data_IF_401692640155
#
_entry.id   IF_401692640155
#
_cell.length_a   1.000
_cell.length_b   1.000
_cell.length_c   1.000
_cell.angle_alpha   90.00
_cell.angle_beta   90.00
_cell.angle_gamma   90.00
#
_symmetry.space_group_name_H-M   'P 1'
#
loop_
_entity.id
_entity.type
_entity.pdbx_description
1 polymer ?
#
# COMPACT_ATOMS: atom_id res chain seq x y z
N UNK A 1 -12.87 0.57 0.10
CA UNK A 1 -13.00 -0.64 -0.36
C UNK A 1 -13.35 -1.06 1.34
N UNK A 2 -14.25 -2.62 1.01
CA UNK A 2 -14.18 -3.75 2.33
C UNK A 2 -13.05 -4.56 1.97
N UNK A 3 -12.63 -5.42 3.01
CA UNK A 3 -11.79 -6.57 2.79
C UNK A 3 -12.48 -7.71 3.30
N UNK A 4 -12.26 -8.80 2.90
CA UNK A 4 -12.43 -10.21 3.89
C UNK A 4 -11.33 -10.70 3.01
N UNK A 5 -11.25 -12.37 4.31
CA UNK A 5 -10.64 -12.88 4.10
C UNK A 5 -11.63 -14.00 3.39
N UNK A 6 -11.80 -15.02 2.29
CA UNK A 6 -12.65 -16.13 2.25
C UNK A 6 -12.18 -17.56 1.72
N UNK A 7 -12.35 -18.21 2.00
CA UNK A 7 -12.18 -19.89 1.50
C UNK A 7 -13.27 -19.84 0.19
N UNK A 8 -12.47 -20.98 -0.58
CA UNK A 8 -13.37 -21.85 -1.87
C UNK A 8 -14.28 -22.61 -1.09
N UNK A 9 -14.92 -22.84 -1.66
CA UNK A 9 -16.37 -24.05 -1.46
C UNK A 9 -15.43 -25.45 -1.34
N UNK A 10 -14.83 -25.73 -2.41
CA UNK A 10 -13.97 -26.54 -1.93
C UNK A 10 -12.94 -27.10 -0.64
N UNK A 11 -12.77 -25.66 0.24
CA UNK A 11 -11.84 -25.62 1.46
C UNK A 11 -10.35 -24.97 0.22
N UNK A 12 -9.83 -25.33 -0.75
CA UNK A 12 -8.34 -25.69 -1.04
C UNK A 12 -8.20 -24.32 -0.76
N UNK A 13 -8.49 -23.21 -1.62
CA UNK A 13 -8.20 -22.14 -2.35
C UNK A 13 -8.84 -20.59 -0.84
N UNK A 14 -7.89 -19.76 -0.42
CA UNK A 14 -7.44 -18.69 1.03
C UNK A 14 -7.10 -17.41 -0.36
N UNK A 15 -8.15 -16.83 0.04
CA UNK A 15 -8.03 -15.36 -0.80
C UNK A 15 -8.18 -14.36 -0.23
N UNK A 16 -7.82 -13.24 -0.37
CA UNK A 16 -8.27 -12.09 0.18
C UNK A 16 -9.33 -11.54 -0.90
N UNK A 17 -10.80 -11.10 -0.66
CA UNK A 17 -11.72 -10.70 -1.20
C UNK A 17 -11.89 -9.51 -1.01
N UNK A 18 -11.81 -8.52 -2.22
CA UNK A 18 -11.68 -6.42 -1.95
C UNK A 18 -13.30 -6.52 -2.54
N UNK A 19 -14.43 -6.05 -1.81
CA UNK A 19 -15.41 -5.52 -2.61
C UNK A 19 -15.79 -3.62 -1.96
N UNK A 20 -15.89 -3.16 -3.46
CA UNK A 20 -16.01 -2.13 -3.26
C UNK A 20 -16.78 -1.21 -2.26
N UNK A 21 -17.20 0.06 -1.90
CA UNK A 21 -18.14 0.42 -0.98
C UNK A 21 -19.29 0.97 -1.78
N UNK A 22 -20.28 1.28 -1.07
CA UNK A 22 -21.73 1.29 -1.92
C UNK A 22 -21.59 2.57 -2.82
N UNK A 23 -20.69 3.39 -2.34
CA UNK A 23 -20.92 4.84 -3.20
C UNK A 23 -19.82 4.68 -4.45
N UNK A 24 -19.02 3.29 -4.66
CA UNK A 24 -18.23 3.27 -5.78
C UNK A 24 -18.86 2.46 -6.61
N UNK A 25 -18.85 3.18 -7.96
CA UNK A 25 -19.74 2.44 -9.22
C UNK A 25 -18.60 0.53 -9.27
N UNK A 26 -19.46 -0.40 -9.19
CA UNK A 26 -18.87 -1.57 -9.26
C UNK A 26 -18.07 -1.43 -11.02
N UNK A 27 -18.41 -0.77 -11.95
CA UNK A 27 -17.83 -1.04 -13.19
C UNK A 27 -16.65 -0.43 -13.38
N UNK A 28 -16.12 0.47 -12.76
CA UNK A 28 -15.26 1.34 -12.36
C UNK A 28 -14.34 0.64 -11.44
N UNK A 29 -14.62 -0.15 -10.39
CA UNK A 29 -13.98 -0.72 -9.68
C UNK A 29 -13.29 -2.35 -10.38
N UNK A 30 -14.30 -2.72 -10.79
CA UNK A 30 -13.57 -4.05 -11.73
C UNK A 30 -12.53 -3.73 -12.82
N UNK A 31 -12.98 -2.93 -13.53
CA UNK A 31 -11.91 -1.92 -14.28
C UNK A 31 -10.58 -2.11 -14.20
N UNK A 32 -10.84 -1.60 -12.91
CA UNK A 32 -9.11 -1.91 -12.51
C UNK A 32 -9.04 -2.27 -11.55
N UNK A 33 -9.45 -3.20 -10.67
CA UNK A 33 -9.20 -4.66 -10.84
C UNK A 33 -8.83 -5.61 -11.69
N UNK A 34 -9.67 -5.46 -12.82
CA UNK A 34 -9.09 -6.27 -14.21
C UNK A 34 -7.47 -5.98 -14.29
N UNK A 35 -7.21 -4.46 -14.64
CA UNK A 35 -6.42 -4.07 -14.85
C UNK A 35 -5.09 -4.65 -13.96
N UNK A 36 -5.24 -4.51 -13.00
CA UNK A 36 -4.49 -4.33 -11.51
C UNK A 36 -3.87 -6.35 -11.72
N UNK A 37 -4.51 -7.33 -12.65
CA UNK A 37 -4.14 -8.36 -12.98
C UNK A 37 -2.61 -8.73 -13.86
N UNK A 38 -2.21 -7.34 -14.46
CA UNK A 38 -1.05 -7.27 -15.04
C UNK A 38 -0.40 -6.42 -14.50
N UNK A 39 -0.22 -5.80 -13.25
CA UNK A 39 0.64 -4.93 -12.72
C UNK A 39 1.64 -6.12 -12.46
N UNK A 40 3.23 -5.82 -12.56
CA UNK A 40 4.24 -6.54 -12.23
C UNK A 40 5.06 -5.25 -10.94
N UNK A 41 5.44 -6.05 -10.29
CA UNK A 41 6.19 -4.79 -8.99
C UNK A 41 6.05 -6.36 -7.85
N UNK A 42 7.31 -5.94 -6.88
CA UNK A 42 7.99 -7.02 -5.94
C UNK A 42 7.44 -7.38 -4.89
N UNK A 43 6.31 -6.30 -4.87
CA UNK A 43 5.36 -5.90 -3.42
C UNK A 43 3.55 -5.87 -3.59
N UNK A 44 3.16 -5.70 -4.96
CA UNK A 44 1.89 -5.88 -5.17
C UNK A 44 1.27 -6.85 -5.25
N UNK A 45 0.18 -6.66 -4.03
CA UNK A 45 -0.80 -7.98 -4.09
C UNK A 45 -1.58 -8.47 -5.50
N UNK A 46 -0.98 -8.99 -5.58
CA UNK A 46 -1.54 -9.82 -6.75
C UNK A 46 -3.13 -10.31 -6.56
N UNK A 47 -3.74 -9.71 -8.09
CA UNK A 47 -5.12 -9.80 -8.36
C UNK A 47 -5.62 -11.41 -8.99
N UNK A 48 -5.88 -12.01 -8.63
CA UNK A 48 -5.78 -13.42 -8.90
C UNK A 48 -7.05 -13.78 -9.79
N UNK A 49 -8.81 -13.31 -9.40
CA UNK A 49 -9.65 -13.10 -10.05
C UNK A 49 -11.08 -12.14 -9.81
N UNK A 50 -11.38 -11.61 -10.75
CA UNK A 50 -12.43 -10.61 -10.75
C UNK A 50 -13.68 -11.33 -11.09
N UNK A 51 -14.89 -10.07 -10.20
CA UNK A 51 -16.03 -10.97 -10.43
C UNK A 51 -16.29 -10.63 -11.89
N UNK A 52 -17.38 -11.35 -12.73
CA UNK A 52 -17.68 -10.86 -14.01
C UNK A 52 -19.01 -9.64 -13.85
N UNK A 53 -18.89 -8.86 -14.84
CA UNK A 53 -20.08 -7.61 -14.43
C UNK A 53 -21.45 -8.22 -14.28
N UNK A 54 -21.79 -7.78 -13.14
CA UNK A 54 -22.87 -8.00 -12.49
C UNK A 54 -23.37 -7.06 -11.34
N UNK A 55 -24.29 -7.33 -10.34
CA UNK A 55 -24.73 -6.62 -9.26
C UNK A 55 -23.53 -6.60 -8.11
N UNK A 56 -23.40 -7.73 -7.93
CA UNK A 56 -21.87 -8.09 -6.98
C UNK A 56 -20.58 -8.05 -7.63
N UNK A 57 -19.91 -7.14 -7.18
CA UNK A 57 -18.77 -6.73 -7.64
C UNK A 57 -17.29 -6.80 -6.51
N UNK A 58 -16.55 -8.18 -7.15
CA UNK A 58 -15.30 -8.21 -6.03
C UNK A 58 -14.15 -8.49 -6.89
N UNK A 59 -13.25 -8.38 -6.05
CA UNK A 59 -11.86 -8.75 -6.75
C UNK A 59 -11.65 -9.63 -5.31
N UNK A 60 -10.87 -11.15 -6.39
CA UNK A 60 -10.13 -11.60 -5.16
C UNK A 60 -8.31 -11.72 -5.50
N UNK A 61 -7.73 -11.44 -4.64
CA UNK A 61 -6.12 -11.68 -4.61
C UNK A 61 -5.50 -12.71 -3.50
N UNK A 62 -4.34 -12.78 -3.93
CA UNK A 62 -3.84 -13.46 -3.59
C UNK A 62 -3.95 -13.74 -1.79
N UNK A 63 -4.14 -14.67 -1.11
CA UNK A 63 -4.08 -14.75 0.36
C UNK A 63 -2.19 -14.89 0.95
N UNK A 64 -2.14 -13.68 1.82
CA UNK A 64 -1.06 -13.52 1.89
C UNK A 64 -1.17 -13.40 3.83
N UNK A 65 -0.58 -14.26 4.74
CA UNK A 65 -0.88 -13.50 6.53
C UNK A 65 -0.06 -12.47 6.38
N UNK A 66 -1.36 -11.20 6.77
CA UNK A 66 -0.79 -9.78 6.41
C UNK A 66 -1.34 -9.52 7.58
N UNK A 67 -1.48 -8.03 8.03
CA UNK A 67 -2.27 -6.74 8.56
C UNK A 67 -1.91 -5.61 8.50
N UNK A 68 -2.88 -4.63 7.44
CA UNK A 68 -3.18 -3.61 7.60
C UNK A 68 -1.79 -2.51 8.10
N UNK A 69 -1.52 -1.25 7.72
CA UNK A 69 -0.58 -0.59 8.45
C UNK A 69 -1.10 0.15 9.36
N UNK A 70 -2.50 0.96 9.69
CA UNK A 70 -2.96 1.03 10.86
C UNK A 70 -3.36 0.37 11.62
N UNK A 71 -3.57 -1.05 11.52
CA UNK A 71 -3.56 -2.48 12.41
C UNK A 71 -1.95 -2.60 13.10
N UNK A 72 -1.35 -2.77 12.44
CA UNK A 72 0.07 -3.00 12.78
C UNK A 72 0.67 -1.67 14.51
N UNK A 73 0.29 -0.20 12.92
CA UNK A 73 0.72 0.47 14.43
C UNK A 73 -0.21 0.76 15.65
N UNK A 74 -1.35 0.58 15.74
CA UNK A 74 -2.16 -0.31 17.26
C UNK A 74 -1.82 -1.21 18.00
N UNK A 75 -1.39 -2.34 17.13
CA UNK A 75 -0.81 -3.30 17.76
C UNK A 75 0.41 -3.13 18.53
N UNK A 76 1.77 -2.51 18.04
CA UNK A 76 2.54 -1.61 18.23
C UNK A 76 2.48 -0.86 19.36
N UNK A 77 1.27 -0.26 19.63
CA UNK A 77 1.33 0.81 20.58
C UNK A 77 1.81 2.29 20.20
N UNK A 78 1.78 2.66 18.78
CA UNK A 78 2.61 3.82 18.32
C UNK A 78 3.70 3.89 17.44
N UNK A 79 4.21 4.88 17.57
CA UNK A 79 5.05 4.73 15.59
C UNK A 79 5.71 3.36 15.55
N UNK A 80 6.05 3.59 14.05
CA UNK A 80 6.91 1.58 14.21
C UNK A 80 8.67 2.29 14.25
N UNK A 81 9.36 1.19 14.59
CA UNK A 81 11.16 1.27 14.44
C UNK A 81 11.71 2.20 13.20
N UNK A 82 12.35 2.63 13.59
CA UNK A 82 13.10 3.48 12.29
C UNK A 82 13.95 2.22 10.91
N UNK A 83 13.62 1.03 11.36
CA UNK A 83 14.04 0.28 11.01
C UNK A 83 13.25 -0.36 10.08
N UNK A 84 11.98 -0.72 10.74
CA UNK A 84 11.03 -0.76 9.70
C UNK A 84 10.51 -0.26 8.82
N UNK A 85 10.38 1.76 9.20
CA UNK A 85 10.20 2.55 8.30
C UNK A 85 11.26 2.66 7.37
N UNK A 86 12.53 2.54 7.17
CA UNK A 86 13.52 2.48 6.06
C UNK A 86 13.45 1.29 5.61
N UNK A 87 12.72 0.06 5.84
CA UNK A 87 12.35 -1.07 4.81
C UNK A 87 10.96 -0.75 4.23
N UNK A 88 10.39 -0.24 4.95
CA UNK A 88 8.87 0.27 3.92
C UNK A 88 9.40 1.61 3.49
N UNK A 89 9.84 2.20 3.40
CA UNK A 89 9.80 3.24 2.50
C UNK A 89 10.64 2.94 0.51
N UNK A 90 11.80 1.92 1.35
CA UNK A 90 12.43 1.31 0.24
C UNK A 90 11.75 0.35 -0.77
N UNK A 91 11.02 -0.46 -0.03
CA UNK A 91 9.86 -1.67 -0.72
C UNK A 91 8.80 -0.70 -1.71
N UNK A 92 8.40 0.06 -1.42
CA UNK A 92 7.03 0.90 -1.60
C UNK A 92 7.81 1.84 -2.81
N UNK A 93 9.04 2.83 -2.24
CA UNK A 93 9.62 3.32 -3.95
C UNK A 93 9.81 2.36 -4.49
N UNK A 94 10.56 1.41 -4.52
CA UNK A 94 10.73 0.39 -5.54
C UNK A 94 9.37 -0.11 -6.59
N UNK A 95 8.48 -0.63 -6.01
CA UNK A 95 7.38 -0.87 -6.29
C UNK A 95 6.59 0.37 -7.30
N UNK A 96 6.64 1.49 -6.80
CA UNK A 96 6.04 2.55 -7.92
C UNK A 96 6.92 2.97 -8.40
N UNK A 97 8.62 2.66 -8.51
CA UNK A 97 9.63 2.59 -9.51
C UNK A 97 9.42 1.85 -11.16
N UNK A 98 9.14 0.67 -10.59
CA UNK A 98 8.29 -0.51 -11.93
C UNK A 98 7.11 -0.21 -12.13
N UNK A 99 5.95 0.81 -11.53
CA UNK A 99 5.35 0.89 -12.08
C UNK A 99 4.97 1.83 -12.66
N UNK A 100 5.67 3.01 -12.50
CA UNK A 100 6.20 4.10 -13.12
C UNK A 100 6.87 4.19 -14.80
N UNK A 101 8.05 3.22 -14.22
CA UNK A 101 8.95 2.53 -15.63
C UNK A 101 7.38 1.95 -16.43
N UNK A 102 6.76 1.48 -16.09
CA UNK A 102 5.70 1.10 -17.32
C UNK A 102 4.52 2.12 -17.51
N UNK A 103 4.81 3.54 -17.52
CA UNK A 103 3.76 4.42 -17.65
C UNK A 103 2.32 4.53 -16.61
N UNK A 104 2.65 3.34 -15.69
CA UNK A 104 1.87 3.07 -14.76
C UNK A 104 1.14 3.65 -13.28
N UNK A 105 0.08 4.83 -13.04
CA UNK A 105 0.50 5.03 -11.89
C UNK A 105 -1.02 4.27 -10.79
N UNK A 106 -0.27 4.02 -9.44
CA UNK A 106 -0.67 3.42 -8.56
C UNK A 106 -2.39 3.95 -8.01
N UNK A 107 -2.43 5.11 -7.53
CA UNK A 107 -3.47 6.02 -7.64
C UNK A 107 -4.45 5.39 -6.66
N UNK A 108 -4.41 5.16 -5.42
CA UNK A 108 -4.93 4.19 -4.53
C UNK A 108 -3.78 3.82 -3.08
N UNK A 109 -2.56 4.31 -3.23
CA UNK A 109 -1.62 4.12 -2.00
C UNK A 109 -2.36 5.25 -0.94
N UNK A 110 -2.15 4.40 0.13
CA UNK A 110 -2.55 5.02 1.47
C UNK A 110 -2.16 4.36 2.68
N UNK A 111 -2.09 4.28 3.98
CA UNK A 111 -1.59 3.50 5.32
C UNK A 111 -2.47 2.33 4.62
N UNK A 112 -3.67 3.00 5.00
CA UNK A 112 -4.58 1.25 4.82
C UNK A 112 -4.35 0.46 3.25
N UNK A 113 -3.91 0.82 2.95
CA UNK A 113 -3.29 0.23 1.17
C UNK A 113 -2.46 -0.59 1.30
N UNK A 114 -1.35 -0.40 2.50
CA UNK A 114 0.12 -1.56 2.67
C UNK A 114 -0.52 -1.92 3.35
N UNK A 115 -0.91 -3.45 3.34
CA UNK A 115 -0.66 -4.90 4.42
C UNK A 115 1.19 -5.06 4.68
N UNK A 116 1.12 -5.65 5.88
CA UNK A 116 2.60 -5.63 6.29
C UNK A 116 2.32 -7.65 6.54
N UNK A 117 3.12 -8.10 5.57
CA UNK A 117 3.46 -9.60 5.98
C UNK A 117 4.93 -9.49 6.27
N UNK A 118 4.99 -11.09 7.36
CA UNK A 118 6.33 -10.97 7.75
C UNK A 118 7.72 -11.09 6.78
N UNK A 119 7.14 -11.43 5.68
CA UNK A 119 8.31 -11.25 4.41
C UNK A 119 8.87 -9.63 3.63
N UNK A 120 7.53 -8.60 3.89
CA UNK A 120 7.18 -7.53 3.71
C UNK A 120 6.03 -6.92 3.14
N UNK A 121 5.87 -5.89 2.85
CA UNK A 121 4.96 -4.97 2.45
C UNK A 121 4.01 -5.71 1.09
N UNK A 122 2.66 -5.52 1.29
CA UNK A 122 2.06 -5.95 0.10
C UNK A 122 1.08 -4.60 -0.45
N UNK A 123 1.37 -4.20 -1.65
CA UNK A 123 0.57 -2.94 -1.99
C UNK A 123 -0.72 -3.31 -2.68
N UNK A 124 -1.97 -2.67 -1.82
CA UNK A 124 -3.31 -3.29 -2.32
C UNK A 124 -4.04 -1.77 -3.22
N UNK A 125 -5.21 -1.41 -3.65
CA UNK A 125 -5.94 -0.62 -3.58
C UNK A 125 -5.35 0.01 -4.98
N UNK A 126 -5.09 -0.41 -5.56
CA UNK A 126 -4.78 -0.38 -7.19
C UNK A 126 -5.99 0.56 -7.68
N UNK A 127 -5.93 1.64 -8.15
CA UNK A 127 -6.41 2.01 -8.89
C UNK A 127 -8.27 3.00 -7.72
N UNK A 128 -7.82 2.89 -6.73
CA UNK A 128 -9.15 3.40 -6.11
C UNK A 128 -9.24 5.01 -6.29
N UNK A 129 -8.56 6.08 -6.64
CA UNK A 129 -9.13 7.30 -6.84
C UNK A 129 -9.42 7.59 -8.14
N UNK A 130 -9.59 6.68 -8.97
CA UNK A 130 -10.16 6.32 -10.55
C UNK A 130 -11.28 5.96 -10.50
N UNK A 131 -11.31 4.61 -9.18
CA UNK A 131 -12.37 4.00 -9.06
C UNK A 131 -13.34 4.76 -8.29
N UNK A 132 -13.21 5.95 -7.28
CA UNK A 132 -13.93 6.60 -6.75
C UNK A 132 -14.48 7.33 -7.09
N UNK A 133 -14.29 8.12 -8.46
CA UNK A 133 -14.51 9.37 -9.25
C UNK A 133 -14.41 9.58 -10.47
N UNK A 134 -14.62 10.01 -11.64
CA UNK A 134 -13.96 10.11 -13.12
C UNK A 134 -13.33 11.05 -12.99
N UNK A 135 -12.06 11.82 -14.01
CA UNK A 135 -11.41 12.45 -13.86
C UNK A 135 -12.55 14.18 -14.27
N UNK A 136 -11.78 15.28 -13.52
CA UNK A 136 -13.09 16.32 -13.21
C UNK A 136 -13.86 16.57 -12.15
N UNK A 137 -13.85 15.46 -11.66
CA UNK A 137 -15.12 15.03 -9.90
C UNK A 137 -14.43 15.07 -8.86
N UNK A 138 -14.71 16.30 -8.10
CA UNK A 138 -13.62 16.34 -6.98
C UNK A 138 -14.07 15.05 -5.99
N UNK A 139 -12.80 14.43 -5.18
CA UNK A 139 -12.58 13.29 -4.92
C UNK A 139 -12.24 13.65 -3.35
N UNK A 140 -12.41 14.75 -2.87
CA UNK A 140 -12.28 15.00 -1.50
C UNK A 140 -12.96 14.47 -0.27
N UNK A 141 -14.72 13.92 -0.60
CA UNK A 141 -15.60 13.56 0.13
C UNK A 141 -15.86 12.57 -0.48
N UNK A 142 -15.17 11.26 -1.05
CA UNK A 142 -15.10 10.13 -1.52
C UNK A 142 -15.14 9.12 -0.77
N UNK A 143 -16.18 8.43 -0.56
CA UNK A 143 -15.82 7.34 0.70
C UNK A 143 -14.66 6.38 0.05
N UNK A 144 -13.82 6.25 1.47
CA UNK A 144 -12.80 4.97 1.02
C UNK A 144 -11.52 5.83 0.68
N UNK A 145 -11.57 7.06 0.73
CA UNK A 145 -10.08 7.31 0.04
C UNK A 145 -9.98 7.68 1.48
N UNK A 146 -8.37 7.75 1.75
CA UNK A 146 -7.76 8.68 2.61
C UNK A 146 -7.41 10.16 2.81
N UNK A 147 -8.11 10.92 3.34
CA UNK A 147 -8.02 12.31 2.98
C UNK A 147 -6.61 13.03 3.20
N UNK A 148 -5.86 12.20 4.31
CA UNK A 148 -4.27 13.01 4.25
C UNK A 148 -3.54 12.17 3.51
N UNK A 149 -3.73 11.36 2.49
CA UNK A 149 -2.77 10.42 1.09
C UNK A 149 -3.22 11.39 0.12
N UNK A 150 -4.30 11.42 0.27
CA UNK A 150 -4.91 11.86 -1.66
C UNK A 150 -4.42 13.42 -1.81
N UNK A 151 -3.19 13.39 -2.80
CA UNK A 151 -3.06 14.66 -3.01
C UNK A 151 -4.12 15.67 -3.80
N UNK A 152 -3.73 17.24 -2.90
CA UNK A 152 -4.70 18.11 -3.39
C UNK A 152 -5.34 18.30 -4.69
N UNK A 153 -4.51 18.32 -5.79
CA UNK A 153 -5.15 18.23 -7.28
C UNK A 153 -5.75 16.75 -7.45
N UNK A 154 -5.69 15.62 -7.08
CA UNK A 154 -6.80 14.46 -7.19
C UNK A 154 -7.61 14.81 -6.74
N UNK A 155 -7.53 15.28 -5.02
CA UNK A 155 -8.91 15.77 -4.07
C UNK A 155 -10.01 16.80 -5.20
N UNK A 156 -8.93 17.85 -5.52
CA UNK A 156 -9.67 18.57 -6.42
C UNK A 156 -10.80 18.12 -7.67
N UNK A 157 -10.12 16.88 -8.08
CA UNK A 157 -10.83 15.56 -9.57
C UNK A 157 -9.75 15.77 -10.56
N UNK A 158 -8.40 16.23 -10.34
CA UNK A 158 -7.62 15.99 -11.24
C UNK A 158 -6.95 14.61 -11.56
N UNK A 159 -6.65 14.07 -13.02
CA UNK A 159 -6.07 13.09 -13.23
C UNK A 159 -5.27 12.51 -11.99
N UNK A 160 -5.18 11.21 -11.91
CA UNK A 160 -3.92 10.60 -10.98
C UNK A 160 -2.72 10.85 -12.16
N UNK A 161 -1.50 11.31 -11.67
CA UNK A 161 -0.59 11.30 -12.23
C UNK A 161 0.78 10.56 -11.03
N UNK A 162 2.11 10.37 -11.68
CA UNK A 162 2.87 9.63 -10.93
C UNK A 162 3.41 10.60 -9.64
N UNK A 163 3.67 11.56 -9.36
CA UNK A 163 4.24 12.94 -8.58
C UNK A 163 2.49 12.43 -7.86
N UNK A 164 1.46 12.50 -7.60
CA UNK A 164 0.39 11.86 -6.55
C UNK A 164 0.84 10.98 -5.72
N UNK A 165 1.23 9.53 -6.67
CA UNK A 165 1.58 8.38 -5.89
C UNK A 165 3.00 8.68 -4.81
N UNK A 166 3.26 9.52 -5.14
CA UNK A 166 4.92 10.37 -4.41
C UNK A 166 4.28 11.00 -2.71
N UNK A 167 2.90 11.50 -3.31
CA UNK A 167 3.00 12.53 -2.13
C UNK A 167 2.04 11.33 -1.08
N UNK A 168 1.15 10.35 -2.09
CA UNK A 168 1.08 9.78 -1.28
C UNK A 168 1.77 8.54 -0.24
N UNK A 169 3.06 7.88 -1.15
CA UNK A 169 4.18 7.48 -0.26
C UNK A 169 4.70 8.41 0.77
N UNK A 170 4.76 9.61 0.35
CA UNK A 170 4.71 10.78 1.74
C UNK A 170 4.65 10.38 2.98
N UNK A 171 2.76 10.49 2.74
CA UNK A 171 1.85 10.66 3.44
C UNK A 171 1.61 9.42 4.34
N UNK A 172 1.91 8.04 3.76
CA UNK A 172 1.91 6.57 4.08
C UNK A 172 2.94 6.50 4.89
N UNK A 173 4.26 6.76 4.66
CA UNK A 173 5.97 6.93 5.63
C UNK A 173 5.98 7.49 6.72
N UNK A 174 5.28 9.15 6.69
CA UNK A 174 5.15 9.75 7.80
C UNK A 174 4.04 9.34 8.90
N UNK A 175 2.60 8.68 8.08
CA UNK A 175 2.08 7.78 8.92
C UNK A 175 2.73 6.34 9.87
N UNK A 176 3.50 5.59 9.38
CA UNK A 176 4.05 4.58 9.69
C UNK A 176 5.36 4.99 10.93
N UNK A 177 5.74 6.30 11.13
CA UNK A 177 6.56 7.12 11.64
C UNK A 177 6.03 7.71 12.92
N UNK A 178 4.96 8.46 12.84
CA UNK A 178 4.39 9.16 13.78
C UNK A 178 3.13 8.86 14.15
N UNK A 179 2.03 7.99 13.53
CA UNK A 179 0.33 7.90 13.57
C UNK A 179 0.12 8.75 12.90
N UNK A 180 0.41 9.51 12.25
CA UNK A 180 0.02 10.92 11.28
C UNK A 180 0.20 11.10 9.78
N UNK A 181 -0.68 11.18 8.72
CA UNK A 181 0.29 11.66 7.50
C UNK A 181 0.88 12.37 7.21
N UNK A 182 0.20 13.57 7.53
CA UNK A 182 0.41 15.26 7.84
C UNK A 182 1.30 15.34 9.20
N UNK A 183 2.24 15.26 9.97
CA UNK A 183 2.93 15.84 11.18
C UNK A 183 3.87 17.07 10.78
N UNK A 184 3.77 17.27 12.16
CA UNK A 184 5.45 18.82 12.26
C UNK A 184 6.48 17.70 11.78
N UNK A 185 7.20 18.51 11.24
CA UNK A 185 8.80 18.32 10.30
C UNK A 185 9.63 18.07 11.89
N UNK A 186 9.50 18.20 13.06
CA UNK A 186 9.93 17.98 13.64
C UNK A 186 9.43 16.46 14.38
N UNK A 187 8.89 16.00 14.14
CA UNK A 187 7.74 14.83 14.61
C UNK A 187 8.82 13.89 14.03
N UNK A 188 9.07 14.12 12.48
CA UNK A 188 9.58 13.38 11.77
C UNK A 188 10.94 12.72 12.02
N UNK A 189 11.63 11.79 12.19
CA UNK A 189 12.93 10.64 12.05
C UNK A 189 13.78 11.54 11.18
N UNK A 190 14.68 12.23 11.75
CA UNK A 190 15.34 13.03 10.82
C UNK A 190 16.01 12.34 9.02
N UNK A 191 16.10 11.19 8.98
CA UNK A 191 16.02 10.86 7.30
C UNK A 191 14.91 10.77 6.83
N UNK A 192 13.80 11.09 7.16
CA UNK A 192 12.72 11.02 6.53
C UNK A 192 11.92 12.71 6.18
N UNK A 193 12.84 13.59 7.32
CA UNK A 193 12.48 14.92 6.80
C UNK A 193 12.18 16.16 6.23
N UNK A 194 13.47 15.98 5.03
CA UNK A 194 13.10 16.18 3.27
C UNK A 194 12.61 15.28 2.74
N UNK A 195 12.69 14.21 2.86
CA UNK A 195 11.83 13.45 1.62
C UNK A 195 10.38 13.49 2.12
N UNK A 196 9.83 13.15 3.51
CA UNK A 196 8.69 13.49 3.35
C UNK A 196 7.81 15.22 2.88
N UNK A 197 8.62 16.05 3.80
CA UNK A 197 8.27 17.11 3.72
C UNK A 197 8.28 17.75 1.81
N UNK A 198 9.18 17.43 1.52
CA UNK A 198 9.18 17.41 0.07
C UNK A 198 8.16 16.65 -0.74
N UNK A 199 8.20 15.46 -0.19
CA UNK A 199 6.66 14.82 -0.71
C UNK A 199 5.30 15.46 -1.03
N UNK A 200 5.35 15.91 0.29
CA UNK A 200 3.87 16.48 0.58
C UNK A 200 3.26 17.94 0.46
N UNK A 201 4.49 18.34 -0.22
CA UNK A 201 4.65 19.82 -1.18
C UNK A 201 2.86 19.91 -1.81
N UNK A 202 1.98 20.92 -1.96
CA UNK A 202 0.71 21.12 -2.44
C UNK A 202 1.46 21.57 -4.45
N UNK A 203 2.35 22.17 -4.52
CA UNK A 203 2.65 21.80 -5.69
C UNK A 203 3.34 20.75 -6.19
N UNK A 204 2.73 19.92 -6.88
CA UNK A 204 3.29 18.14 -7.60
C UNK A 204 4.81 19.09 -8.18
N UNK A 205 5.10 19.92 -8.75
CA UNK A 205 6.04 20.64 -9.30
C UNK A 205 7.38 20.61 -8.60
N UNK A 206 7.03 20.73 -7.11
CA UNK A 206 8.10 20.39 -6.29
C UNK A 206 8.10 19.15 -5.74
N UNK A 207 7.72 18.41 -5.55
CA UNK A 207 7.63 16.79 -5.19
C UNK A 207 8.96 16.48 -5.62
N UNK A 208 9.55 15.24 -5.22
CA UNK A 208 10.75 14.90 -5.48
C UNK A 208 10.43 13.60 -6.85
N UNK A 209 10.80 13.50 -7.94
CA UNK A 209 10.57 12.36 -8.57
C UNK A 209 10.73 10.74 -8.04
N UNK A 210 10.06 9.72 -7.88
CA UNK A 210 10.41 8.36 -7.43
C UNK A 210 12.20 7.85 -7.69
N UNK A 211 12.37 8.36 -8.62
CA UNK A 211 13.99 8.21 -9.02
C UNK A 211 14.81 8.80 -7.75
N UNK A 212 14.35 10.35 -7.52
CA UNK A 212 15.08 10.95 -6.44
C UNK A 212 14.64 10.33 -5.51
N UNK A 213 13.21 9.59 -4.98
CA UNK A 213 13.45 8.95 -4.02
C UNK A 213 14.46 7.89 -3.33
N UNK A 214 14.21 6.85 -4.44
CA UNK A 214 15.24 6.06 -4.66
C UNK A 214 16.58 5.94 -4.63
N UNK A 215 17.29 7.42 -5.17
CA UNK A 215 18.41 8.01 -5.13
C UNK A 215 18.64 8.37 -3.68
N UNK A 216 17.76 9.50 -2.72
CA UNK A 216 17.93 9.72 -1.67
C UNK A 216 17.79 8.55 -0.40
N UNK A 217 17.13 7.79 -0.74
CA UNK A 217 17.10 6.32 0.12
C UNK A 217 18.04 5.59 -0.58
N UNK A 218 18.89 5.29 -1.43
CA UNK A 218 20.23 4.78 -1.63
C UNK A 218 21.41 5.55 -1.38
N UNK A 219 21.58 6.48 -0.64
CA UNK A 219 22.62 7.53 -0.06
C UNK A 219 22.45 7.17 1.24
N UNK A 220 21.35 7.42 2.02
CA UNK A 220 21.02 7.04 3.62
C UNK A 220 22.70 5.88 4.02
N UNK A 221 23.39 6.46 5.04
CA UNK A 221 24.59 5.30 5.60
C UNK A 221 23.53 4.26 6.18
N UNK A 222 22.57 4.53 6.72
CA UNK A 222 21.94 3.73 8.10
C UNK A 222 21.61 2.51 6.99
N UNK A 223 21.63 2.20 5.94
CA UNK A 223 21.03 1.48 5.05
C UNK A 223 22.62 0.81 4.45
N UNK A 224 22.20 -1.11 4.37
CA UNK A 224 23.15 -1.99 3.66
C UNK A 224 23.83 -1.52 2.08
N UNK A 225 24.78 -1.66 2.11
CA UNK A 225 25.55 -1.13 0.90
C UNK A 225 24.84 -2.75 0.18
N UNK A 226 24.57 -2.80 -1.47
CA UNK A 226 24.12 -4.33 -1.43
C UNK A 226 25.75 -5.12 -1.92
N UNK A 227 25.63 -5.57 -0.66
CA UNK A 227 26.63 -6.92 -1.02
C UNK A 227 26.34 -7.78 -1.85
N UNK A 228 26.76 -8.52 -2.73
CA UNK A 228 26.66 -9.70 -3.55
C UNK A 228 26.17 -9.32 -5.05
N UNK A 229 26.86 -10.59 -5.61
CA UNK A 229 26.59 -10.51 -7.32
C UNK A 229 25.18 -11.26 -7.63
N UNK A 230 24.10 -10.75 -6.94
CA UNK A 230 22.78 -11.82 -7.28
C UNK A 230 21.54 -10.70 -7.52
N UNK A 231 20.18 -10.66 -8.00
CA UNK A 231 19.15 -9.56 -8.32
C UNK A 231 18.12 -9.71 -6.89
N UNK A 232 18.98 -9.38 -5.81
CA UNK A 232 18.25 -9.17 -5.04
C UNK A 232 18.44 -7.60 -4.34
N UNK A 233 16.97 -6.99 -4.68
CA UNK A 233 16.37 -6.03 -4.15
C UNK A 233 16.93 -5.00 -2.99
N UNK A 234 17.36 -3.96 -2.66
CA UNK A 234 17.74 -3.07 -1.62
C UNK A 234 16.13 -3.91 -0.49
N UNK A 235 15.21 -3.48 -0.90
CA UNK A 235 14.19 -3.75 -0.25
C UNK A 235 14.66 -5.41 0.96
N UNK A 236 14.45 -6.32 -0.47
CA UNK A 236 14.84 -7.91 0.32
C UNK A 236 16.03 -7.62 1.45
N UNK A 237 17.15 -7.08 1.53
CA UNK A 237 17.91 -6.96 1.97
C UNK A 237 17.90 -6.27 3.55
N UNK A 238 16.58 -5.73 3.66
CA UNK A 238 15.98 -4.39 4.81
C UNK A 238 14.95 -5.53 5.73
N UNK A 239 14.37 -6.27 4.50
CA UNK A 239 13.40 -6.93 4.86
C UNK A 239 13.55 -8.52 5.69
N UNK A 240 15.53 -8.57 5.82
CA UNK A 240 15.24 -9.73 6.68
C UNK A 240 15.47 -9.86 8.17
N UNK A 241 15.80 -10.67 9.10
CA UNK A 241 15.35 -11.13 10.26
C UNK A 241 15.72 -9.85 11.36
N UNK A 242 14.31 -9.22 12.03
CA UNK A 242 13.60 -8.45 12.82
C UNK A 242 13.65 -7.08 12.37
N UNK A 243 13.54 -6.97 11.17
CA UNK A 243 12.77 -5.92 10.32
C UNK A 243 11.31 -5.42 11.07
N UNK A 244 10.66 -6.13 11.19
CA UNK A 244 8.96 -6.04 12.47
C UNK A 244 9.38 -6.15 13.82
N UNK A 245 8.73 -5.47 14.74
CA UNK A 245 8.21 -5.84 16.26
C UNK A 245 8.23 -7.02 16.56
N UNK A 246 8.53 -8.30 17.42
CA UNK A 246 8.12 -9.36 17.69
C UNK A 246 6.58 -9.61 17.80
N UNK A 247 5.86 -8.63 18.41
CA UNK A 247 4.62 -8.29 18.50
C UNK A 247 3.37 -8.39 17.49
N UNK A 248 4.19 -7.59 16.16
CA UNK A 248 3.66 -7.62 14.71
C UNK A 248 3.42 -9.06 13.90
N UNK A 249 4.74 -9.67 14.39
CA UNK A 249 5.17 -11.09 13.80
C UNK A 249 3.96 -12.15 14.16
N UNK A 250 4.07 -12.12 15.55
CA UNK A 250 3.17 -12.98 16.76
C UNK A 250 1.96 -12.64 16.57
N UNK A 251 1.18 -11.88 16.10
CA UNK A 251 0.00 -11.25 15.35
C UNK A 251 -0.49 -11.85 13.82
N UNK A 252 0.33 -11.52 13.11
CA UNK A 252 0.61 -11.73 11.81
C UNK A 252 0.51 -13.55 11.80
N UNK A 253 1.34 -14.29 12.79
CA UNK A 253 1.09 -15.43 12.69
C UNK A 253 0.18 -15.87 13.56
N UNK A 254 -0.94 -15.44 14.50
CA UNK A 254 -1.82 -15.72 14.88
C UNK A 254 -3.25 -15.62 13.86
N UNK A 255 -2.77 -14.79 13.32
CA UNK A 255 -4.38 -14.43 11.92
C UNK A 255 -4.21 -15.83 11.27
N UNK A 256 -3.02 -15.92 10.72
CA UNK A 256 -2.63 -17.17 9.64
C UNK A 256 -3.06 -18.87 10.74
N UNK A 257 -2.82 -18.58 11.67
CA UNK A 257 -3.68 -19.98 12.66
C UNK A 257 -4.92 -19.87 12.78
N UNK A 258 -5.66 -18.89 12.46
CA UNK A 258 -6.99 -18.63 13.17
C UNK A 258 -8.10 -18.71 12.04
N UNK A 259 -7.51 -18.47 10.63
CA UNK A 259 -7.79 -18.35 9.33
C UNK A 259 -7.43 -20.16 8.89
N UNK A 260 -6.63 -20.35 9.50
CA UNK A 260 -6.30 -22.48 9.09
C UNK A 260 -7.48 -23.20 9.84
N UNK A 261 -7.77 -22.54 11.20
CA UNK A 261 -8.94 -23.44 11.85
C UNK A 261 -10.10 -22.99 11.57
N UNK A 262 -10.11 -21.87 10.51
CA UNK A 262 -11.84 -21.55 10.66
C UNK A 262 -12.65 -22.84 10.14
N UNK A 263 -13.17 -23.14 10.38
CA UNK A 263 -14.07 -23.98 9.50
C UNK A 263 -15.22 -23.29 8.45
N UNK A 264 -14.88 -23.96 6.72
CA UNK A 264 -16.14 -23.54 5.91
C UNK A 264 -17.41 -23.72 6.44
N UNK A 265 -18.17 -22.95 7.06
CA UNK A 265 -19.36 -22.99 6.71
C UNK A 265 -20.33 -22.71 5.52
N UNK A 266 -20.88 -23.59 5.06
CA UNK A 266 -21.45 -23.52 3.46
C UNK A 266 -21.96 -22.61 3.63
N UNK A 267 -22.15 -21.85 3.12
CA UNK A 267 -23.32 -20.38 2.86
C UNK A 267 -24.80 -21.76 2.00
N UNK A 268 -25.92 -21.85 2.76
CA UNK A 268 -26.78 -22.52 2.59
C UNK A 268 -27.68 -21.75 1.66
#
# INVERSE_FOLDING_TARGET
MTRFIARSADGERTVFLSKPLAAVQPAAFLAEAEFSRYLLGPWILPVVEVATPGPEAWAAHTYVPALPLPAVLALHGGPLPERTVRALAVALAETLAVLHGQNVTHAGLSPAAVLIAADGPRLSCFGAVRAAAPDGVPRHEAPGLDAGSLPPEQAAGGRPRPLGDVYALGATLAYAATGYTAPEQDELPPFLRSLVGRSLSKDPARRPSIAEMMRALADDPALPSPTGFGPVTRAEALLGPGWLPPGVIAAIAHQSASVLAAEVTAAT
#
